data_IF_443361063418
#
_entry.id   IF_443361063418
#
_cell.length_a   1.000
_cell.length_b   1.000
_cell.length_c   1.000
_cell.angle_alpha   90.00
_cell.angle_beta   90.00
_cell.angle_gamma   90.00
#
_symmetry.space_group_name_H-M   'P 1'
#
loop_
_entity.id
_entity.type
_entity.pdbx_description
1 polymer ?
#
# COMPACT_ATOMS: atom_id res chain seq x y z
N UNK A 1 -2.94 -25.24 -14.97
CA UNK A 1 -2.11 -26.02 -14.08
C UNK A 1 -3.53 -25.82 -12.97
N UNK A 2 -2.82 -26.89 -11.68
CA UNK A 2 -3.68 -27.16 -10.78
C UNK A 2 -2.55 -26.59 -9.71
N UNK A 3 -3.21 -25.07 -9.18
CA UNK A 3 -2.41 -24.63 -8.25
C UNK A 3 -3.77 -24.64 -6.87
N UNK A 4 -2.94 -24.85 -5.62
CA UNK A 4 -3.17 -24.38 -4.27
C UNK A 4 -2.81 -23.36 -3.24
N UNK A 5 -3.62 -22.86 -2.74
CA UNK A 5 -3.12 -21.34 -2.34
C UNK A 5 -3.04 -21.72 -0.39
N UNK A 6 -2.07 -21.66 -0.03
CA UNK A 6 -2.02 -21.71 1.79
C UNK A 6 -2.01 -20.75 2.28
N UNK A 7 -3.65 -20.21 3.20
CA UNK A 7 -3.91 -18.87 3.52
C UNK A 7 -3.78 -17.75 2.42
N UNK A 8 -5.39 -18.27 1.71
CA UNK A 8 -5.92 -17.91 0.68
C UNK A 8 -7.11 -16.59 0.79
N UNK A 9 -7.05 -16.43 2.26
CA UNK A 9 -7.88 -15.48 2.63
C UNK A 9 -7.09 -13.81 3.31
N UNK A 10 -5.67 -14.06 2.96
CA UNK A 10 -4.83 -12.74 3.14
C UNK A 10 -5.16 -11.85 1.80
N UNK A 11 -5.22 -10.65 1.66
CA UNK A 11 -5.63 -9.04 0.98
C UNK A 11 -5.57 -9.47 -0.29
N UNK A 12 -3.72 -10.02 -0.71
CA UNK A 12 -3.49 -10.30 -2.28
C UNK A 12 -4.03 -11.72 -2.47
N UNK A 13 -3.75 -12.50 -1.97
CA UNK A 13 -3.76 -14.39 -1.70
C UNK A 13 -4.92 -14.13 -2.81
N UNK A 14 -6.15 -13.68 -2.16
CA UNK A 14 -7.06 -13.94 -1.92
C UNK A 14 -8.00 -13.24 -3.65
N UNK A 15 -7.39 -11.92 -3.91
CA UNK A 15 -7.40 -11.51 -5.37
C UNK A 15 -6.38 -12.17 -6.38
N UNK A 16 -5.37 -12.70 -5.99
CA UNK A 16 -4.35 -13.49 -6.87
C UNK A 16 -5.48 -14.89 -7.56
N UNK A 17 -6.00 -15.85 -6.30
CA UNK A 17 -6.37 -16.81 -6.48
C UNK A 17 -8.11 -16.51 -7.68
N UNK A 18 -8.34 -15.61 -7.45
CA UNK A 18 -9.42 -14.76 -8.35
C UNK A 18 -8.70 -14.80 -9.83
N UNK A 19 -7.88 -13.64 -9.51
CA UNK A 19 -7.17 -14.06 -11.05
C UNK A 19 -6.62 -14.81 -11.84
N UNK A 20 -5.93 -16.04 -10.96
CA UNK A 20 -5.46 -17.08 -11.92
C UNK A 20 -6.71 -18.23 -12.34
N UNK A 21 -7.91 -18.47 -11.21
CA UNK A 21 -9.36 -19.32 -11.83
C UNK A 21 -9.82 -18.29 -13.54
N UNK A 22 -9.30 -16.96 -13.05
CA UNK A 22 -10.00 -16.09 -14.51
C UNK A 22 -8.80 -16.57 -15.75
N UNK A 23 -7.52 -16.35 -15.22
CA UNK A 23 -7.13 -17.01 -16.38
C UNK A 23 -7.12 -18.19 -16.87
N UNK A 24 -7.71 -19.21 -16.03
CA UNK A 24 -8.58 -20.40 -16.27
C UNK A 24 -7.09 -21.59 -15.77
N UNK A 25 -6.64 -21.02 -14.53
CA UNK A 25 -6.26 -22.10 -14.02
C UNK A 25 -6.93 -23.23 -12.94
N UNK A 26 -7.05 -24.26 -12.40
CA UNK A 26 -7.68 -24.86 -11.33
C UNK A 26 -7.09 -24.21 -10.36
N UNK A 27 -8.04 -23.74 -9.53
CA UNK A 27 -7.31 -23.22 -8.43
C UNK A 27 -7.97 -23.57 -7.12
N UNK A 28 -7.39 -24.16 -5.82
CA UNK A 28 -7.97 -24.26 -4.92
C UNK A 28 -7.10 -23.39 -3.49
N UNK A 29 -7.44 -23.78 -1.92
CA UNK A 29 -6.80 -23.06 -0.97
C UNK A 29 -8.00 -23.26 0.26
N UNK A 30 -6.62 -23.01 1.35
CA UNK A 30 -7.37 -23.30 2.41
C UNK A 30 -6.67 -22.04 3.35
N UNK A 31 -7.45 -21.79 4.46
CA UNK A 31 -7.16 -20.69 5.36
C UNK A 31 -7.87 -21.18 6.35
N UNK A 32 -7.19 -21.07 7.91
CA UNK A 32 -7.42 -20.79 9.06
C UNK A 32 -8.55 -19.94 9.90
N UNK A 33 -8.56 -18.53 9.16
CA UNK A 33 -9.56 -17.58 9.10
C UNK A 33 -10.04 -16.63 8.19
N UNK A 34 -10.99 -16.65 7.33
CA UNK A 34 -11.45 -15.69 6.07
C UNK A 34 -12.36 -14.61 6.69
N UNK A 35 -12.04 -13.38 6.75
CA UNK A 35 -12.72 -11.86 6.61
C UNK A 35 -13.23 -11.46 5.60
N UNK A 36 -14.47 -10.76 5.62
CA UNK A 36 -14.36 -9.64 4.63
C UNK A 36 -13.90 -8.57 4.69
N UNK A 37 -13.36 -8.52 2.77
CA UNK A 37 -14.04 -8.34 1.74
C UNK A 37 -13.38 -9.77 0.91
N UNK A 38 -12.25 -10.65 1.71
CA UNK A 38 -11.42 -11.68 1.38
C UNK A 38 -12.92 -12.82 1.06
N UNK A 39 -13.84 -13.17 2.45
CA UNK A 39 -14.96 -14.12 2.33
C UNK A 39 -15.86 -14.07 0.89
N UNK A 40 -16.58 -12.85 1.00
CA UNK A 40 -17.52 -12.75 0.16
C UNK A 40 -16.89 -12.99 -1.36
N UNK A 41 -15.97 -12.20 -2.05
CA UNK A 41 -14.95 -12.10 -3.13
C UNK A 41 -14.63 -13.64 -3.65
N UNK A 42 -14.04 -14.74 -2.09
CA UNK A 42 -13.85 -15.95 -2.65
C UNK A 42 -15.15 -17.08 -3.00
N UNK A 43 -16.54 -16.01 -2.34
CA UNK A 43 -17.57 -17.26 -1.88
C UNK A 43 -18.20 -16.91 -3.55
N UNK A 44 -18.56 -15.67 -3.92
CA UNK A 44 -19.07 -15.44 -5.30
C UNK A 44 -18.22 -15.89 -6.33
N UNK A 45 -16.64 -16.31 -6.57
CA UNK A 45 -16.11 -16.29 -7.62
C UNK A 45 -15.77 -17.82 -7.45
N UNK A 46 -16.36 -18.87 -6.09
CA UNK A 46 -16.51 -20.55 -6.25
C UNK A 46 -15.25 -20.92 -5.54
N UNK A 47 -14.16 -20.05 -4.79
CA UNK A 47 -13.11 -20.41 -4.48
C UNK A 47 -13.01 -20.49 -2.43
N UNK A 48 -14.67 -19.97 -1.65
CA UNK A 48 -14.16 -20.17 -0.65
C UNK A 48 -14.20 -21.81 -0.05
N UNK A 49 -13.19 -21.66 0.79
CA UNK A 49 -13.02 -22.94 0.87
C UNK A 49 -13.24 -23.42 2.65
N UNK A 50 -13.46 -24.53 2.90
CA UNK A 50 -13.75 -24.99 4.35
C UNK A 50 -12.47 -24.35 5.52
N UNK A 51 -12.89 -23.64 6.44
CA UNK A 51 -11.88 -23.12 7.43
C UNK A 51 -11.56 -24.22 8.00
N UNK A 52 -10.10 -23.91 8.01
CA UNK A 52 -9.21 -24.87 8.40
C UNK A 52 -8.09 -25.21 7.82
N UNK A 53 -7.02 -26.36 8.26
CA UNK A 53 -5.56 -26.90 7.29
C UNK A 53 -6.14 -28.23 7.02
N UNK A 54 -5.81 -28.84 5.98
CA UNK A 54 -6.29 -30.32 5.77
C UNK A 54 -5.32 -30.96 4.76
N UNK A 55 -4.46 -31.62 5.48
CA UNK A 55 -3.48 -32.25 4.23
C UNK A 55 -4.22 -33.23 3.48
N UNK A 56 -5.30 -34.07 3.39
CA UNK A 56 -5.84 -34.99 2.69
C UNK A 56 -6.08 -33.79 1.10
N UNK A 57 -6.03 -32.81 1.35
CA UNK A 57 -6.29 -31.19 0.30
C UNK A 57 -5.22 -31.36 -0.74
N UNK A 58 -3.85 -31.57 -0.53
CA UNK A 58 -2.30 -31.66 -0.78
C UNK A 58 -2.08 -32.87 -1.73
N UNK A 59 -1.92 -32.79 -2.77
CA UNK A 59 -2.14 -34.26 -3.73
C UNK A 59 -0.88 -34.13 -4.93
N UNK A 60 -0.53 -34.96 -5.33
CA UNK A 60 0.96 -35.39 -5.95
C UNK A 60 0.63 -34.34 -7.83
N UNK A 61 -0.86 -34.18 -7.80
CA UNK A 61 -1.39 -33.61 -9.23
C UNK A 61 -1.06 -31.93 -9.40
N UNK A 62 -1.15 -31.80 -7.97
CA UNK A 62 -0.47 -29.71 -7.64
C UNK A 62 -0.08 -29.72 -8.37
N UNK A 63 0.09 -28.66 -9.73
CA UNK A 63 1.62 -27.95 -10.27
C UNK A 63 2.36 -26.94 -8.95
N UNK A 64 1.43 -26.62 -8.20
CA UNK A 64 2.34 -25.27 -7.67
C UNK A 64 1.38 -24.95 -6.35
N UNK A 65 2.49 -24.79 -5.36
CA UNK A 65 1.54 -24.04 -4.40
C UNK A 65 2.13 -23.33 -3.95
N UNK A 66 1.24 -22.13 -3.58
CA UNK A 66 1.26 -20.86 -3.68
C UNK A 66 1.42 -20.47 -2.06
N UNK A 67 2.38 -20.18 -1.24
CA UNK A 67 1.84 -19.85 -0.22
C UNK A 67 2.46 -18.22 0.55
N UNK A 68 0.93 -18.17 1.41
CA UNK A 68 1.12 -16.83 2.12
C UNK A 68 2.08 -16.38 3.06
N UNK A 69 2.20 -15.61 3.88
CA UNK A 69 2.98 -14.59 4.67
C UNK A 69 2.27 -15.28 6.09
N UNK A 70 1.14 -15.40 5.76
CA UNK A 70 0.18 -15.84 7.35
C UNK A 70 0.33 -17.14 7.45
N UNK A 71 0.90 -18.06 6.85
CA UNK A 71 1.44 -19.98 7.06
C UNK A 71 2.02 -20.08 7.76
N UNK A 72 1.81 -20.42 9.20
CA UNK A 72 3.10 -21.04 9.52
C UNK A 72 3.70 -22.53 9.04
N UNK A 73 5.42 -21.94 9.66
CA UNK A 73 6.46 -22.89 9.21
C UNK A 73 5.86 -24.95 9.34
N UNK A 74 4.94 -25.11 10.32
CA UNK A 74 4.74 -26.17 11.07
C UNK A 74 3.03 -26.57 10.06
N UNK A 75 2.34 -25.62 9.22
CA UNK A 75 1.10 -25.86 8.84
C UNK A 75 1.08 -27.24 8.21
N UNK A 76 0.19 -28.32 8.42
CA UNK A 76 0.06 -29.51 7.83
C UNK A 76 0.47 -29.63 6.52
N UNK A 77 -0.42 -28.61 5.63
CA UNK A 77 -0.32 -28.75 4.27
C UNK A 77 0.67 -28.33 3.45
N UNK A 78 1.53 -27.90 4.43
CA UNK A 78 2.71 -27.17 3.98
C UNK A 78 3.58 -28.46 3.95
N UNK A 79 3.97 -28.53 5.07
CA UNK A 79 4.87 -30.17 5.60
C UNK A 79 4.63 -31.43 4.73
N UNK A 80 3.20 -31.52 4.34
CA UNK A 80 2.86 -32.50 3.33
C UNK A 80 3.07 -32.10 2.01
N UNK A 81 2.83 -30.95 1.17
CA UNK A 81 3.85 -30.28 0.23
C UNK A 81 5.38 -30.41 -0.10
N UNK A 82 5.86 -30.59 1.11
CA UNK A 82 7.44 -30.73 1.60
C UNK A 82 7.96 -32.24 1.17
N UNK A 83 6.92 -33.26 1.72
CA UNK A 83 7.07 -34.46 1.70
C UNK A 83 7.02 -35.06 -0.18
N UNK A 84 5.95 -34.44 -0.54
CA UNK A 84 5.37 -35.18 -1.65
C UNK A 84 6.38 -34.18 -2.82
N UNK A 85 7.41 -33.54 -2.37
CA UNK A 85 7.98 -32.53 -3.72
C UNK A 85 8.03 -31.23 -4.83
N UNK A 86 6.66 -31.26 -4.13
CA UNK A 86 5.96 -30.09 -4.78
C UNK A 86 6.80 -28.81 -4.96
N UNK A 87 5.83 -28.02 -5.98
CA UNK A 87 7.08 -26.90 -6.07
C UNK A 87 5.97 -26.12 -5.25
N UNK A 88 7.06 -25.09 -4.57
CA UNK A 88 6.29 -24.10 -3.30
C UNK A 88 6.67 -22.64 -3.66
N UNK A 89 6.36 -21.71 -3.85
CA UNK A 89 6.61 -20.41 -4.11
C UNK A 89 5.78 -19.47 -3.36
N UNK A 90 6.43 -18.57 -2.79
CA UNK A 90 5.86 -17.23 -2.30
C UNK A 90 4.74 -16.56 -3.70
N UNK A 91 3.77 -16.01 -3.49
CA UNK A 91 2.89 -15.17 -4.13
C UNK A 91 4.16 -14.58 -5.13
N UNK A 92 4.71 -13.42 -4.72
CA UNK A 92 5.46 -12.42 -5.38
C UNK A 92 6.78 -13.23 -6.57
N UNK A 93 6.92 -14.58 -6.20
CA UNK A 93 8.04 -15.11 -6.66
C UNK A 93 7.05 -15.88 -7.92
N UNK A 94 5.81 -16.72 -7.81
CA UNK A 94 4.77 -16.76 -8.86
C UNK A 94 4.49 -15.80 -9.75
N UNK A 95 4.17 -14.18 -9.01
CA UNK A 95 3.53 -13.32 -10.42
C UNK A 95 5.24 -12.50 -11.03
N UNK A 96 6.20 -13.24 -10.43
CA UNK A 96 7.51 -13.06 -11.18
C UNK A 96 8.11 -13.94 -12.29
N UNK A 97 7.12 -15.28 -11.96
CA UNK A 97 7.52 -16.27 -13.46
C UNK A 97 6.57 -16.66 -14.15
N UNK A 98 5.26 -16.26 -13.72
CA UNK A 98 4.41 -15.73 -14.36
C UNK A 98 4.37 -14.70 -15.41
N UNK A 99 5.25 -13.22 -15.09
CA UNK A 99 5.43 -12.07 -15.55
C UNK A 99 7.34 -12.35 -16.46
N UNK A 100 7.37 -13.35 -17.10
CA UNK A 100 8.85 -13.47 -16.97
C UNK A 100 8.89 -12.99 -18.45
N UNK A 101 8.08 -12.91 -19.54
CA UNK A 101 7.73 -12.69 -20.35
C UNK A 101 7.09 -10.86 -20.85
N UNK A 102 6.65 -10.51 -20.21
CA UNK A 102 5.93 -9.26 -19.83
C UNK A 102 7.45 -7.79 -19.30
N UNK A 103 6.99 -6.88 -20.03
CA UNK A 103 7.96 -5.68 -19.10
C UNK A 103 7.20 -5.16 -18.10
N UNK A 104 8.02 -5.49 -17.37
CA UNK A 104 7.58 -5.09 -15.73
C UNK A 104 7.77 -3.93 -15.28
N UNK A 105 6.75 -3.19 -14.71
CA UNK A 105 7.02 -2.02 -13.96
C UNK A 105 6.93 -1.61 -12.95
N UNK A 106 7.45 -1.49 -11.64
CA UNK A 106 7.44 -1.68 -10.37
C UNK A 106 7.28 -0.30 -9.69
N UNK A 107 6.78 0.32 -9.07
CA UNK A 107 6.39 1.49 -8.01
C UNK A 107 7.11 1.24 -6.18
N UNK A 108 8.33 1.48 -6.31
CA UNK A 108 8.98 0.98 -5.18
C UNK A 108 9.05 2.19 -3.96
N UNK A 109 9.32 2.34 -2.90
CA UNK A 109 9.51 3.23 -2.11
C UNK A 109 8.69 3.51 -0.55
N UNK A 110 9.04 3.73 0.14
CA UNK A 110 8.12 3.86 1.73
C UNK A 110 6.95 4.46 1.34
N UNK A 111 7.13 5.69 0.58
CA UNK A 111 5.67 6.48 0.68
C UNK A 111 5.47 6.62 -1.11
N UNK A 112 4.05 6.87 -1.56
CA UNK A 112 3.69 7.25 -2.61
C UNK A 112 3.10 6.10 -3.59
N UNK A 113 3.55 4.83 -3.66
CA UNK A 113 3.63 3.51 -4.19
C UNK A 113 2.26 3.62 -4.81
N UNK A 114 1.26 3.09 -3.93
CA UNK A 114 -0.28 2.92 -4.12
C UNK A 114 -1.12 4.16 -4.98
N UNK A 115 -0.43 5.86 -4.61
CA UNK A 115 -0.84 6.56 -5.46
C UNK A 115 -0.12 6.47 -6.65
N UNK A 116 0.69 6.89 -6.65
CA UNK A 116 1.65 6.92 -7.94
C UNK A 116 1.20 5.68 -9.29
N UNK A 117 0.76 4.27 -8.58
CA UNK A 117 0.80 3.02 -9.22
C UNK A 117 -0.78 3.43 -10.08
N UNK A 118 -1.63 4.15 -9.11
CA UNK A 118 -2.76 4.47 -9.33
C UNK A 118 -3.39 5.13 -9.76
N UNK A 119 -2.42 6.22 -10.28
CA UNK A 119 -2.37 7.56 -11.29
C UNK A 119 -1.93 7.02 -12.70
N UNK A 120 -0.98 5.58 -12.64
CA UNK A 120 -0.49 4.91 -14.14
C UNK A 120 -1.91 4.10 -14.49
N UNK A 121 -1.86 2.98 -14.02
CA UNK A 121 -3.51 2.28 -14.33
C UNK A 121 -4.33 2.89 -14.18
N UNK A 122 -4.72 4.17 -13.80
CA UNK A 122 -5.96 5.27 -14.33
C UNK A 122 -6.02 5.52 -15.67
N UNK A 123 -4.41 5.91 -16.31
CA UNK A 123 -4.23 6.71 -17.49
C UNK A 123 -4.10 5.81 -18.59
N UNK A 124 -3.66 4.31 -17.92
CA UNK A 124 -3.37 3.25 -19.23
C UNK A 124 -5.00 2.71 -19.44
N UNK A 125 -5.89 2.38 -18.07
CA UNK A 125 -7.16 2.17 -18.26
C UNK A 125 -8.06 3.25 -19.72
N UNK A 126 -7.56 4.84 -19.44
CA UNK A 126 -8.71 5.73 -19.89
C UNK A 126 -8.03 5.78 -21.43
N UNK A 127 -6.36 5.24 -21.78
CA UNK A 127 -5.94 5.12 -22.93
C UNK A 127 -6.14 3.85 -23.79
N UNK A 128 -7.58 2.41 -22.96
CA UNK A 128 -8.01 1.73 -23.59
C UNK A 128 -6.47 1.01 -23.65
N UNK A 129 -5.40 1.15 -22.90
CA UNK A 129 -3.98 0.07 -23.24
C UNK A 129 -4.09 -1.40 -22.37
N UNK A 130 -3.82 -2.42 -22.73
CA UNK A 130 -3.91 -3.35 -22.12
C UNK A 130 -2.26 -4.00 -21.54
N UNK A 131 -2.82 -3.84 -19.89
CA UNK A 131 -1.96 -3.78 -19.04
C UNK A 131 -2.60 -4.71 -17.66
N UNK A 132 -1.34 -5.54 -17.13
CA UNK A 132 -2.16 -6.37 -16.10
C UNK A 132 -1.31 -5.64 -14.85
N UNK A 133 -1.70 -5.90 -13.83
CA UNK A 133 -1.48 -5.33 -12.10
C UNK A 133 -1.21 -6.14 -11.30
N UNK A 134 -0.32 -6.05 -9.58
CA UNK A 134 -0.32 -6.14 -8.90
C UNK A 134 -0.49 -4.75 -7.69
N UNK A 135 -1.51 -4.62 -7.07
CA UNK A 135 -1.21 -3.37 -6.16
C UNK A 135 -1.96 -3.97 -4.94
N UNK A 136 -1.30 -3.24 -3.85
CA UNK A 136 -1.77 -3.68 -2.62
C UNK A 136 -2.83 -3.34 -1.82
N UNK A 137 -3.77 -2.60 -2.24
CA UNK A 137 -5.00 -2.60 -1.96
C UNK A 137 -6.18 -2.04 -3.21
N UNK A 138 -7.54 -1.97 -3.16
CA UNK A 138 -8.35 -1.69 -4.19
C UNK A 138 -8.18 -0.44 -4.67
N UNK A 139 -8.17 -0.19 -5.76
CA UNK A 139 -7.97 0.78 -6.60
C UNK A 139 -9.55 1.18 -7.12
N UNK A 140 -10.27 2.51 -7.27
CA UNK A 140 -11.50 2.76 -7.68
C UNK A 140 -11.54 2.69 -9.18
N UNK A 141 -12.50 1.90 -9.75
CA UNK A 141 -12.72 2.04 -11.08
C UNK A 141 -12.02 0.07 -11.40
N UNK A 142 -10.82 -0.58 -10.65
CA UNK A 142 -10.60 -1.67 -10.66
C UNK A 142 -11.45 -2.98 -9.62
N UNK A 143 -12.15 -3.47 -10.72
CA UNK A 143 -12.84 -5.08 -9.80
C UNK A 143 -12.01 -5.89 -8.98
N UNK A 144 -11.14 -6.18 -9.21
CA UNK A 144 -9.54 -6.63 -8.39
C UNK A 144 -8.17 -5.84 -8.04
N UNK A 145 -7.81 -6.48 -7.03
CA UNK A 145 -5.89 -5.50 -6.83
C UNK A 145 -5.21 -6.71 -7.80
N UNK A 146 -5.43 -7.42 -8.63
CA UNK A 146 -4.88 -8.62 -8.97
C UNK A 146 -5.31 -8.90 -10.76
N UNK A 147 -4.46 -8.02 -11.48
CA UNK A 147 -4.86 -9.24 -12.84
C UNK A 147 -3.91 -9.58 -13.52
N UNK A 148 -4.16 -11.24 -14.00
CA UNK A 148 -3.01 -11.62 -15.07
C UNK A 148 -3.44 -12.26 -16.25
N UNK A 149 -3.19 -12.09 -17.25
CA UNK A 149 -3.66 -12.16 -18.07
C UNK A 149 -2.36 -12.52 -19.44
N UNK A 150 -2.20 -12.35 -20.67
CA UNK A 150 -1.49 -12.42 -21.97
C UNK A 150 -0.78 -10.78 -22.30
N UNK A 151 -1.45 -9.70 -21.61
CA UNK A 151 -0.78 -8.72 -21.47
C UNK A 151 0.45 -8.00 -21.24
N UNK A 152 0.85 -7.87 -22.90
CA UNK A 152 2.74 -7.22 -22.53
C UNK A 152 3.23 -6.56 -21.14
N UNK A 153 2.45 -5.60 -20.89
CA UNK A 153 3.17 -4.74 -19.46
C UNK A 153 1.99 -5.45 -18.07
N UNK A 154 3.15 -5.37 -17.39
CA UNK A 154 2.59 -5.86 -16.03
C UNK A 154 2.63 -4.31 -14.62
N UNK A 155 2.08 -3.49 -14.20
CA UNK A 155 2.28 -2.67 -13.19
C UNK A 155 2.34 -3.21 -11.84
N UNK A 156 3.64 -2.91 -11.13
CA UNK A 156 3.35 -4.06 -9.49
C UNK A 156 3.97 -2.75 -8.83
N UNK A 157 2.80 -2.61 -7.56
CA UNK A 157 3.76 -2.28 -6.18
C UNK A 157 4.73 -3.09 -5.88
N UNK A 158 5.62 -2.44 -5.71
CA UNK A 158 6.97 -2.96 -5.11
C UNK A 158 7.00 -2.48 -3.54
N UNK A 159 6.43 -3.62 -3.14
CA UNK A 159 6.32 -3.87 -1.27
C UNK A 159 7.66 -4.29 -0.90
N UNK A 160 8.31 -3.64 0.15
CA UNK A 160 9.49 -4.24 0.69
C UNK A 160 9.65 -5.30 1.92
N UNK A 161 8.01 -5.65 2.00
CA UNK A 161 7.53 -6.78 2.71
C UNK A 161 8.29 -7.57 2.55
N UNK A 162 8.44 -8.76 4.00
CA UNK A 162 8.47 -10.01 3.60
C UNK A 162 7.60 -10.75 2.74
N UNK A 163 8.22 -12.14 1.56
CA UNK A 163 7.68 -13.12 0.86
C UNK A 163 7.26 -14.05 1.57
N UNK A 164 7.32 -14.79 2.34
CA UNK A 164 6.66 -16.16 2.39
C UNK A 164 7.37 -16.09 4.38
N UNK A 165 6.72 -17.08 4.88
CA UNK A 165 7.51 -18.12 6.04
C UNK A 165 8.62 -18.93 5.84
N UNK A 166 8.90 -19.21 4.05
CA UNK A 166 10.24 -20.11 3.96
C UNK A 166 11.39 -19.42 3.33
N UNK A 167 10.81 -18.00 2.75
CA UNK A 167 11.83 -16.92 2.36
C UNK A 167 11.61 -15.90 3.05
N UNK A 168 12.34 -15.33 3.40
CA UNK A 168 12.40 -13.80 4.53
C UNK A 168 12.76 -12.80 3.02
N UNK A 169 13.00 -13.17 1.93
CA UNK A 169 13.33 -12.51 1.39
C UNK A 169 12.29 -11.03 0.68
N UNK A 170 12.33 -10.13 0.69
CA UNK A 170 11.30 -8.67 0.45
C UNK A 170 10.42 -8.91 -0.77
N UNK A 171 9.58 -8.81 -1.15
CA UNK A 171 8.61 -9.13 -2.14
C UNK A 171 9.19 -8.73 -3.37
N UNK A 172 9.52 -7.34 -3.70
CA UNK A 172 9.80 -6.43 -4.72
C UNK A 172 11.57 -6.86 -5.07
N UNK A 173 12.30 -7.94 -4.37
CA UNK A 173 13.13 -8.52 -5.04
C UNK A 173 12.89 -9.54 -6.39
N UNK A 174 12.02 -9.63 -5.76
CA UNK A 174 11.52 -11.15 -6.96
C UNK A 174 11.07 -10.71 -8.60
N UNK A 175 10.83 -9.01 -8.75
CA UNK A 175 10.13 -8.55 -9.85
C UNK A 175 11.14 -8.19 -10.70
N UNK A 176 12.39 -8.17 -10.77
CA UNK A 176 13.02 -8.46 -11.55
C UNK A 176 12.55 -7.01 -12.78
N UNK A 177 12.66 -5.89 -12.56
CA UNK A 177 11.78 -4.76 -13.35
C UNK A 177 12.51 -4.47 -14.16
N UNK A 178 11.83 -3.71 -15.52
CA UNK A 178 12.41 -3.08 -16.58
C UNK A 178 12.47 -1.98 -16.54
N UNK A 179 11.29 -1.30 -15.94
CA UNK A 179 10.99 -0.05 -15.61
C UNK A 179 10.79 0.06 -13.85
N UNK A 180 11.36 1.13 -13.47
CA UNK A 180 10.95 1.37 -11.93
C UNK A 180 11.02 2.53 -11.53
N UNK A 181 10.26 3.21 -10.68
CA UNK A 181 10.28 4.24 -9.99
C UNK A 181 10.60 4.48 -8.35
N UNK A 182 11.66 4.73 -7.83
CA UNK A 182 11.23 4.87 -6.24
C UNK A 182 11.05 6.15 -5.70
N UNK A 183 9.89 6.03 -5.63
CA UNK A 183 9.46 7.74 -4.22
C UNK A 183 10.18 8.12 -3.05
N UNK A 184 10.60 7.52 -2.61
CA UNK A 184 11.81 8.19 -1.54
C UNK A 184 11.70 6.80 -0.50
N UNK A 185 12.85 7.39 0.85
CA UNK A 185 12.71 5.97 1.38
C UNK A 185 12.82 6.88 3.01
N UNK A 186 12.25 6.14 3.51
CA UNK A 186 11.79 6.91 4.71
C UNK A 186 11.95 5.38 5.75
N UNK A 187 12.35 5.21 6.92
CA UNK A 187 12.93 4.40 7.52
C UNK A 187 11.22 3.60 8.32
N UNK A 188 10.42 2.10 7.78
CA UNK A 188 9.02 1.94 7.77
C UNK A 188 9.28 0.32 8.22
N UNK A 189 8.68 -0.54 8.48
CA UNK A 189 8.54 -2.23 8.45
C UNK A 189 9.97 -2.34 10.00
N UNK A 190 9.91 -1.42 10.82
CA UNK A 190 10.80 -1.91 12.01
C UNK A 190 10.91 -3.41 12.30
N UNK A 191 9.68 -3.70 12.28
CA UNK A 191 9.41 -5.21 12.97
C UNK A 191 10.36 -6.13 11.82
N UNK A 192 10.46 -5.83 10.88
CA UNK A 192 11.28 -6.52 9.28
C UNK A 192 12.36 -6.02 9.78
N UNK A 193 12.85 -4.71 9.71
CA UNK A 193 14.03 -4.21 9.67
C UNK A 193 14.66 -3.51 10.67
N UNK A 194 15.31 -4.28 11.65
CA UNK A 194 16.00 -3.92 12.84
C UNK A 194 16.49 -2.37 13.16
N UNK A 195 17.44 -2.38 11.59
CA UNK A 195 18.26 -1.08 11.52
C UNK A 195 17.78 -0.28 10.51
N UNK A 196 17.81 1.14 10.51
CA UNK A 196 17.88 1.68 8.80
C UNK A 196 18.45 1.37 7.98
N UNK A 197 20.13 0.93 8.83
CA UNK A 197 20.96 0.08 7.16
C UNK A 197 20.54 -0.93 6.44
N UNK A 198 19.71 -1.85 7.57
CA UNK A 198 19.11 -3.09 7.11
C UNK A 198 17.81 -2.67 6.13
N UNK A 199 17.10 -1.78 6.04
CA UNK A 199 16.43 -0.81 5.21
C UNK A 199 16.69 -0.89 4.01
N UNK A 200 17.74 0.05 3.92
CA UNK A 200 18.63 1.20 3.15
C UNK A 200 19.63 -0.29 1.95
N UNK A 201 20.35 -1.23 2.86
CA UNK A 201 20.81 -2.44 2.18
C UNK A 201 19.52 -3.01 1.34
N UNK A 202 18.15 -2.99 1.50
CA UNK A 202 17.11 -4.15 0.99
C UNK A 202 16.67 -3.17 -0.29
N UNK A 203 16.88 -1.67 0.06
CA UNK A 203 16.91 -1.03 -1.31
C UNK A 203 17.81 -0.92 -2.27
N UNK A 204 18.90 -1.17 -2.16
CA UNK A 204 20.35 -1.06 -2.55
C UNK A 204 19.96 -2.46 -3.26
N UNK A 205 20.22 -3.82 -3.09
CA UNK A 205 19.41 -5.02 -3.67
C UNK A 205 18.54 -4.86 -4.70
N UNK A 206 17.20 -3.99 -4.01
CA UNK A 206 16.56 -3.90 -5.30
C UNK A 206 16.99 -3.00 -6.68
N UNK A 207 17.54 -2.08 -6.67
CA UNK A 207 18.40 -1.09 -7.37
C UNK A 207 19.07 -2.21 -8.00
N UNK A 208 19.58 -3.11 -7.78
CA UNK A 208 20.86 -3.63 -8.42
C UNK A 208 19.77 -5.14 -9.10
N UNK A 209 18.80 -5.30 -8.65
CA UNK A 209 17.59 -6.47 -9.34
C UNK A 209 16.96 -6.36 -10.45
N UNK A 210 17.36 -4.73 -11.30
CA UNK A 210 16.94 -5.16 -12.18
C UNK A 210 17.17 -5.94 -13.54
N UNK A 211 17.05 -5.82 -14.84
CA UNK A 211 17.05 -6.60 -16.18
C UNK A 211 18.16 -5.49 -16.26
N UNK A 212 18.98 -6.89 -17.17
CA UNK A 212 20.22 -5.79 -17.50
C UNK A 212 20.13 -5.04 -18.67
N UNK A 213 18.36 -4.13 -19.28
CA UNK A 213 18.66 -3.09 -20.00
C UNK A 213 17.63 -2.69 -18.90
N UNK A 214 17.72 -2.73 -17.68
CA UNK A 214 16.53 -2.32 -17.05
C UNK A 214 16.81 -0.35 -16.22
N UNK A 215 16.70 0.67 -15.75
CA UNK A 215 16.13 1.26 -15.47
C UNK A 215 15.56 1.82 -14.19
N UNK A 216 15.60 2.61 -13.83
CA UNK A 216 15.05 2.83 -12.56
C UNK A 216 15.03 4.80 -12.52
N UNK A 217 13.90 5.62 -12.14
CA UNK A 217 13.91 6.78 -11.58
C UNK A 217 13.58 6.93 -10.30
N UNK A 218 14.24 8.18 -9.73
CA UNK A 218 13.92 8.03 -8.01
C UNK A 218 14.49 9.68 -8.35
N UNK A 219 13.35 9.64 -6.73
CA UNK A 219 13.21 11.42 -6.24
C UNK A 219 14.58 11.89 -5.86
N UNK A 220 14.43 13.07 -6.21
CA UNK A 220 16.15 13.72 -6.31
C UNK A 220 16.11 14.42 -4.68
N UNK A 221 14.97 14.89 -4.13
CA UNK A 221 15.12 15.37 -3.28
C UNK A 221 15.39 14.45 -1.78
N UNK A 222 15.38 13.42 -1.86
CA UNK A 222 15.67 12.42 -1.17
C UNK A 222 17.15 11.83 -0.77
N UNK A 223 17.31 12.52 0.48
CA UNK A 223 19.37 12.39 0.59
C UNK A 223 19.92 10.93 0.41
N UNK A 224 19.22 9.93 0.65
CA UNK A 224 19.13 8.13 0.81
C UNK A 224 19.15 8.12 -0.69
N UNK A 225 18.21 8.46 -1.45
CA UNK A 225 18.26 7.80 -3.09
C UNK A 225 19.67 8.62 -3.45
N UNK A 226 20.19 10.02 -3.21
CA UNK A 226 20.93 10.62 -3.68
C UNK A 226 22.36 10.02 -3.53
N UNK A 227 22.56 9.21 -2.17
CA UNK A 227 23.60 8.85 -1.91
C UNK A 227 23.84 7.16 -2.55
N UNK A 228 22.61 6.25 -2.41
CA UNK A 228 22.63 4.24 -2.86
C UNK A 228 22.73 4.96 -4.46
N UNK A 229 22.21 5.73 -5.12
CA UNK A 229 22.43 5.67 -6.69
C UNK A 229 23.20 5.90 -7.04
N UNK A 230 24.12 6.44 -6.14
CA UNK A 230 25.75 7.09 -6.71
C UNK A 230 26.53 5.38 -6.68
N UNK A 231 26.34 4.36 -5.36
CA UNK A 231 26.47 2.71 -5.73
C UNK A 231 26.29 1.63 -6.60
N UNK A 232 25.15 1.93 -7.26
CA UNK A 232 24.47 0.80 -8.11
C UNK A 232 24.99 0.89 -9.88
N UNK A 233 25.15 -0.17 -9.92
CA UNK A 233 25.41 -0.08 -11.91
C UNK A 233 24.51 0.14 -12.59
N UNK A 234 23.43 -0.09 -11.89
CA UNK A 234 22.24 0.06 -12.99
C UNK A 234 21.45 1.34 -13.59
N UNK A 235 21.13 1.77 -14.48
CA UNK A 235 20.85 3.02 -15.33
C UNK A 235 19.86 3.01 -14.55
N UNK A 236 19.68 4.58 -14.19
CA UNK A 236 19.20 5.53 -13.05
C UNK A 236 18.98 7.12 -13.83
N UNK A 237 17.99 7.96 -13.07
CA UNK A 237 17.70 9.59 -13.87
C UNK A 237 16.90 9.72 -12.74
N UNK A 238 17.30 11.20 -11.92
CA UNK A 238 16.61 11.98 -10.66
C UNK A 238 15.13 12.65 -11.24
N UNK A 239 14.42 12.59 -10.84
CA UNK A 239 13.40 13.33 -10.91
C UNK A 239 13.25 14.34 -9.99
N UNK A 240 12.85 15.47 -10.10
CA UNK A 240 12.30 16.31 -9.50
C UNK A 240 10.59 16.78 -9.51
N UNK A 241 10.80 17.79 -8.27
CA UNK A 241 9.28 18.27 -8.14
C UNK A 241 8.73 19.50 -9.50
N UNK A 242 7.30 18.66 -10.48
CA UNK A 242 7.42 19.58 -11.37
C UNK A 242 7.21 21.02 -11.33
N UNK A 243 7.03 21.72 -11.75
CA UNK A 243 6.12 23.03 -12.16
C UNK A 243 4.70 23.21 -12.40
N UNK A 244 4.49 23.45 -10.72
CA UNK A 244 2.71 23.68 -10.91
C UNK A 244 2.62 24.95 -9.88
N UNK A 245 0.71 25.35 -9.85
CA UNK A 245 0.28 26.10 -9.01
C UNK A 245 -0.88 25.37 -8.29
N UNK A 246 -1.21 25.96 -7.58
CA UNK A 246 -1.81 25.25 -6.71
C UNK A 246 -3.91 26.40 -7.01
N UNK A 247 -4.65 26.30 -7.32
CA UNK A 247 -5.65 26.64 -7.49
C UNK A 247 -6.88 26.17 -6.81
N UNK A 248 -8.03 26.83 -6.39
CA UNK A 248 -9.26 27.09 -5.34
C UNK A 248 -9.62 25.43 -5.48
N UNK A 249 -9.86 24.76 -6.67
CA UNK A 249 -10.22 23.15 -6.60
C UNK A 249 -9.15 22.23 -6.98
N UNK A 250 -8.32 22.52 -6.64
CA UNK A 250 -6.67 21.31 -7.52
C UNK A 250 -5.40 22.02 -7.23
N UNK A 251 -4.77 21.52 -8.98
CA UNK A 251 -3.27 22.57 -8.80
C UNK A 251 -3.72 22.51 -10.36
N UNK A 252 -2.58 23.39 -11.41
CA UNK A 252 -2.23 23.51 -12.65
C UNK A 252 -0.74 22.82 -12.64
N UNK A 253 -0.34 22.06 -13.20
CA UNK A 253 0.81 21.48 -13.44
C UNK A 253 1.60 22.26 -15.05
N UNK A 254 2.48 22.71 -15.18
CA UNK A 254 3.33 23.19 -16.95
C UNK A 254 4.02 21.99 -16.98
N UNK A 255 3.69 21.36 -18.38
CA UNK A 255 4.68 20.75 -19.34
C UNK A 255 4.55 21.40 -20.52
N UNK A 256 5.87 21.32 -21.58
CA UNK A 256 5.46 21.48 -22.69
C UNK A 256 5.18 23.06 -23.09
N UNK A 257 5.38 24.01 -22.15
CA UNK A 257 4.57 25.35 -22.54
C UNK A 257 3.03 25.80 -22.33
N UNK A 258 2.36 24.76 -21.80
CA UNK A 258 0.91 24.54 -21.33
C UNK A 258 0.53 23.66 -20.10
N UNK A 259 -0.13 25.16 -19.60
CA UNK A 259 -0.47 24.67 -17.96
C UNK A 259 -1.86 23.48 -18.36
N UNK A 260 -1.90 22.49 -17.85
CA UNK A 260 -3.17 21.28 -17.27
C UNK A 260 -3.43 21.76 -15.85
N UNK A 261 -4.84 21.89 -15.84
CA UNK A 261 -5.60 21.78 -14.44
C UNK A 261 -5.42 20.18 -14.11
N UNK A 262 -6.47 19.95 -13.32
CA UNK A 262 -5.81 18.85 -11.90
C UNK A 262 -6.79 19.03 -11.34
N UNK A 263 -7.43 17.68 -10.57
CA UNK A 263 -8.21 17.71 -9.51
C UNK A 263 -7.00 17.44 -8.25
N UNK A 264 -5.57 17.32 -8.44
CA UNK A 264 -5.08 16.85 -7.45
C UNK A 264 -4.41 17.64 -6.70
N UNK A 265 -4.84 17.78 -5.21
CA UNK A 265 -3.92 18.71 -4.48
C UNK A 265 -2.13 18.26 -4.08
N UNK A 266 -1.94 19.44 -3.49
CA UNK A 266 -0.48 19.12 -2.46
C UNK A 266 0.85 18.45 -3.22
N UNK A 267 1.84 18.99 -3.02
CA UNK A 267 3.09 19.10 -3.69
C UNK A 267 3.45 17.43 -4.01
N UNK A 268 3.46 16.67 -2.73
CA UNK A 268 4.00 15.31 -2.71
C UNK A 268 2.82 14.19 -3.61
N UNK A 269 1.43 14.81 -3.98
CA UNK A 269 0.77 14.05 -4.91
C UNK A 269 1.23 14.56 -6.74
N UNK A 270 1.64 15.77 -6.45
CA UNK A 270 2.15 16.21 -7.94
C UNK A 270 3.58 15.64 -8.59
N UNK A 271 4.23 15.23 -7.10
CA UNK A 271 5.40 14.95 -7.23
C UNK A 271 5.13 13.09 -7.72
N UNK A 272 4.13 12.03 -6.96
CA UNK A 272 3.55 11.00 -7.44
C UNK A 272 2.80 10.73 -8.74
N UNK A 273 2.10 12.28 -8.98
CA UNK A 273 2.04 12.63 -10.71
C UNK A 273 3.21 12.60 -11.47
N UNK A 274 4.44 13.44 -11.41
CA UNK A 274 5.09 13.50 -12.67
C UNK A 274 5.75 11.97 -12.40
N UNK A 275 6.17 11.37 -10.92
CA UNK A 275 6.39 9.75 -11.67
C UNK A 275 5.80 8.93 -12.18
N UNK A 276 4.20 9.08 -12.48
CA UNK A 276 3.99 8.43 -13.09
C UNK A 276 3.51 8.44 -14.48
N UNK A 277 4.02 10.21 -14.55
CA UNK A 277 3.74 10.75 -16.15
C UNK A 277 5.02 9.90 -16.68
N UNK A 278 6.32 10.17 -16.35
CA UNK A 278 7.77 9.52 -16.81
C UNK A 278 7.33 7.79 -16.80
N UNK A 279 6.77 7.24 -15.81
CA UNK A 279 6.48 5.75 -16.03
C UNK A 279 6.23 5.50 -17.55
N UNK A 280 4.59 6.52 -17.76
CA UNK A 280 3.60 6.67 -18.90
C UNK A 280 4.45 6.72 -20.50
N UNK A 281 5.22 7.52 -19.97
CA UNK A 281 6.13 7.98 -21.11
C UNK A 281 6.90 6.92 -21.81
N UNK A 282 7.81 5.69 -20.46
CA UNK A 282 8.55 4.47 -21.06
C UNK A 282 7.65 3.33 -21.51
N UNK A 283 6.62 3.94 -21.48
CA UNK A 283 5.56 2.88 -21.52
C UNK A 283 4.13 3.53 -23.01
N UNK A 284 5.23 4.57 -23.61
CA UNK A 284 4.48 5.14 -24.74
C UNK A 284 3.37 6.02 -24.71
N UNK A 285 3.50 6.35 -23.83
CA UNK A 285 2.26 7.94 -23.43
C UNK A 285 2.51 9.28 -23.65
N UNK A 286 2.18 9.88 -23.95
CA UNK A 286 2.90 11.19 -24.74
C UNK A 286 2.42 11.91 -23.34
N UNK A 287 3.33 13.03 -22.83
CA UNK A 287 2.63 13.83 -21.62
C UNK A 287 1.55 14.64 -21.86
N UNK A 288 1.10 15.30 -23.02
CA UNK A 288 -0.10 15.62 -23.41
C UNK A 288 -1.54 14.82 -23.35
N UNK A 289 -0.89 13.54 -23.67
CA UNK A 289 -2.28 12.38 -23.49
C UNK A 289 -2.37 11.48 -21.88
N UNK A 290 -1.23 11.77 -21.40
CA UNK A 290 -0.99 11.95 -19.85
C UNK A 290 -2.03 12.73 -19.27
N UNK A 291 -1.72 14.02 -19.03
CA UNK A 291 -2.26 15.12 -18.57
C UNK A 291 -3.67 15.51 -18.57
N UNK A 292 -3.88 15.34 -20.09
CA UNK A 292 -5.67 15.21 -20.42
C UNK A 292 -6.22 14.12 -19.72
N UNK A 293 -5.71 12.92 -19.87
CA UNK A 293 -6.10 11.59 -18.90
C UNK A 293 -6.26 11.62 -17.83
N UNK A 294 -5.58 12.21 -16.84
CA UNK A 294 -5.60 12.37 -15.73
C UNK A 294 -6.24 13.83 -15.07
N UNK A 295 -6.74 14.68 -15.58
CA UNK A 295 -7.02 15.68 -15.30
C UNK A 295 -8.85 15.52 -14.26
N UNK A 296 -8.98 14.30 -14.53
CA UNK A 296 -10.41 14.68 -13.17
C UNK A 296 -9.97 13.42 -12.41
N UNK A 297 -8.66 12.73 -12.13
CA UNK A 297 -8.54 11.97 -11.09
C UNK A 297 -8.27 12.70 -9.77
N UNK A 298 -8.82 12.30 -9.06
CA UNK A 298 -8.92 12.57 -7.53
C UNK A 298 -8.37 12.01 -6.38
N UNK A 299 -7.50 10.79 -6.59
CA UNK A 299 -6.84 10.22 -5.88
C UNK A 299 -7.04 8.55 -6.06
N UNK A 300 -6.30 8.14 -4.76
CA UNK A 300 -6.38 6.33 -4.85
C UNK A 300 -7.05 6.32 -3.18
N UNK A 301 -8.24 5.32 -3.41
CA UNK A 301 -9.39 5.83 -2.13
C UNK A 301 -8.59 5.74 -0.82
N UNK A 302 -9.20 6.37 0.40
CA UNK A 302 -8.81 6.66 1.17
C UNK A 302 -6.92 6.91 1.61
N UNK A 303 -6.46 7.64 0.59
CA UNK A 303 -5.26 8.63 0.79
C UNK A 303 -5.71 10.05 0.49
N UNK A 304 -5.40 10.68 1.38
CA UNK A 304 -5.54 12.09 1.56
C UNK A 304 -6.83 12.13 0.44
N UNK A 305 -7.83 11.38 0.74
CA UNK A 305 -9.31 11.27 0.37
C UNK A 305 -10.03 12.47 1.12
N UNK A 306 -10.61 13.41 0.75
CA UNK A 306 -11.77 14.65 1.09
C UNK A 306 -12.82 13.97 1.21
N UNK A 307 -13.23 14.24 2.21
CA UNK A 307 -14.44 13.60 2.66
C UNK A 307 -15.44 14.92 2.82
N UNK A 308 -15.06 15.92 3.06
CA UNK A 308 -16.09 17.55 3.41
C UNK A 308 -15.23 18.50 3.42
N UNK A 309 -15.59 19.50 2.33
CA UNK A 309 -15.09 20.80 2.27
C UNK A 309 -16.14 21.45 2.00
N UNK A 310 -16.69 22.48 2.92
CA UNK A 310 -17.63 23.25 3.20
C UNK A 310 -17.02 24.43 3.91
N UNK A 311 -17.63 25.93 4.25
CA UNK A 311 -17.32 27.26 4.77
C UNK A 311 -16.31 26.73 5.28
N UNK A 312 -14.97 26.95 4.80
CA UNK A 312 -13.72 26.53 5.44
C UNK A 312 -13.11 25.65 6.73
N UNK A 313 -14.07 24.50 6.53
CA UNK A 313 -13.75 23.22 7.43
C UNK A 313 -13.63 22.59 6.34
N UNK A 314 -12.39 21.33 6.43
CA UNK A 314 -11.92 19.90 5.83
C UNK A 314 -12.08 19.25 6.74
N UNK A 315 -12.27 17.83 5.96
CA UNK A 315 -12.00 16.82 6.64
C UNK A 315 -11.98 16.12 5.55
N UNK A 316 -10.33 14.87 6.28
CA UNK A 316 -9.58 14.38 5.08
C UNK A 316 -9.77 12.93 5.74
N UNK A 317 -9.45 11.67 5.05
CA UNK A 317 -8.92 10.80 5.18
C UNK A 317 -8.03 9.88 4.70
N UNK A 318 -7.02 9.26 5.60
CA UNK A 318 -5.44 9.02 4.94
C UNK A 318 -5.57 7.05 5.38
N UNK A 319 -5.08 6.23 4.84
CA UNK A 319 -4.32 5.09 4.92
C UNK A 319 -3.30 5.14 6.10
N UNK A 320 -2.60 6.56 6.44
CA UNK A 320 -1.62 6.26 7.22
C UNK A 320 -1.57 5.29 8.39
N UNK A 321 -0.06 4.43 8.52
CA UNK A 321 -0.04 3.27 9.28
C UNK A 321 1.06 2.85 9.91
N UNK A 322 2.05 4.08 9.86
CA UNK A 322 3.40 4.25 10.31
C UNK A 322 3.27 5.21 10.68
N UNK A 323 4.96 5.66 11.35
CA UNK A 323 5.00 6.97 12.32
C UNK A 323 5.52 7.54 11.26
N UNK A 324 6.18 7.58 9.70
CA UNK A 324 6.38 8.26 8.84
C UNK A 324 5.80 8.46 8.05
N UNK A 325 4.66 7.51 7.93
CA UNK A 325 3.16 7.84 7.26
C UNK A 325 1.85 9.22 7.53
N UNK A 326 1.81 9.26 9.23
CA UNK A 326 1.34 9.62 10.23
C UNK A 326 1.91 10.96 10.76
N UNK A 327 3.54 10.98 10.63
CA UNK A 327 4.05 12.71 10.58
C UNK A 327 3.44 12.98 9.37
N UNK A 328 4.01 12.74 7.95
CA UNK A 328 3.63 13.11 6.61
C UNK A 328 2.20 13.79 6.61
N UNK A 329 1.25 12.81 6.57
CA UNK A 329 0.06 13.56 6.55
C UNK A 329 -0.61 14.54 7.31
N UNK A 330 -0.59 14.25 8.65
CA UNK A 330 -0.53 15.59 9.88
C UNK A 330 0.13 16.99 9.39
N UNK A 331 1.55 17.07 8.56
CA UNK A 331 2.06 18.20 8.58
C UNK A 331 1.45 18.28 6.92
N UNK A 332 0.87 17.90 6.07
CA UNK A 332 0.55 18.20 4.63
C UNK A 332 -1.09 18.24 5.23
N UNK A 333 -1.40 17.71 6.54
CA UNK A 333 -3.24 18.60 6.34
C UNK A 333 -3.08 19.94 6.74
N UNK A 334 -1.94 20.14 8.09
CA UNK A 334 -1.82 21.53 8.50
C UNK A 334 -1.28 22.59 8.15
N UNK A 335 -0.55 22.04 7.01
CA UNK A 335 0.19 23.35 5.94
C UNK A 335 -0.95 23.55 4.60
N UNK A 336 -1.48 22.89 4.46
CA UNK A 336 -2.25 23.20 3.60
C UNK A 336 -3.65 23.43 3.82
N UNK A 337 -4.18 24.03 5.34
CA UNK A 337 -5.84 24.04 5.38
C UNK A 337 -5.58 24.55 7.03
N UNK A 338 -5.96 26.29 7.08
CA UNK A 338 -5.95 27.35 7.81
C UNK A 338 -6.79 26.67 9.48
N UNK A 339 -7.00 27.23 10.38
CA UNK A 339 -7.89 26.39 11.55
C UNK A 339 -7.13 25.83 12.36
N UNK A 340 -7.99 25.10 13.30
CA UNK A 340 -8.12 24.09 14.34
C UNK A 340 -8.18 22.67 13.56
N UNK A 341 -6.77 22.34 13.63
CA UNK A 341 -6.95 20.45 13.09
C UNK A 341 -6.94 19.47 13.88
N UNK A 342 -7.83 18.92 14.19
CA UNK A 342 -8.19 17.68 14.68
C UNK A 342 -7.35 16.21 14.37
N UNK A 343 -6.32 15.79 13.91
CA UNK A 343 -6.12 14.40 13.94
C UNK A 343 -6.14 13.18 14.74
N UNK A 344 -6.70 12.19 14.26
CA UNK A 344 -7.62 11.15 14.83
C UNK A 344 -6.79 9.60 13.75
N UNK A 345 -6.00 9.53 14.87
CA UNK A 345 -5.18 7.81 14.32
C UNK A 345 -5.56 6.86 14.75
N UNK A 346 -5.95 5.32 14.24
CA UNK A 346 -6.00 4.14 14.67
C UNK A 346 -4.84 3.06 14.86
N UNK A 347 -4.57 2.64 15.89
CA UNK A 347 -3.35 1.81 15.97
C UNK A 347 -3.79 0.37 15.87
N UNK A 348 -3.91 0.13 14.59
CA UNK A 348 -4.93 -1.44 13.85
C UNK A 348 -3.64 -2.21 13.43
N UNK A 349 -2.05 -2.28 13.00
CA UNK A 349 -1.45 -3.27 12.57
C UNK A 349 -1.33 -4.05 13.80
N UNK A 350 -0.68 -5.33 12.97
CA UNK A 350 -0.05 -6.44 14.16
C UNK A 350 1.20 -5.49 15.18
N UNK A 351 2.12 -4.81 14.20
CA UNK A 351 3.36 -4.73 14.39
C UNK A 351 3.47 -3.21 15.09
N UNK A 352 2.51 -2.57 14.67
CA UNK A 352 2.18 -1.17 15.80
C UNK A 352 1.54 -1.36 16.72
N UNK A 353 0.84 -2.48 17.63
CA UNK A 353 0.73 -2.87 18.94
C UNK A 353 1.89 -3.67 19.48
N UNK A 354 3.34 -3.13 19.21
CA UNK A 354 3.74 -3.91 20.31
C UNK A 354 4.98 -2.71 21.28
N UNK A 355 5.11 -2.93 22.09
CA UNK A 355 5.86 -2.09 23.14
C UNK A 355 7.01 -2.16 22.64
N UNK A 356 7.63 -2.27 21.58
CA UNK A 356 8.81 -2.35 21.24
C UNK A 356 8.73 -0.97 19.46
N UNK A 357 7.78 -1.27 19.27
CA UNK A 357 7.09 -0.36 18.10
C UNK A 357 6.51 0.87 18.93
N UNK A 358 5.96 1.33 19.51
CA UNK A 358 5.02 2.34 19.89
C UNK A 358 5.81 3.52 20.11
N UNK A 359 7.36 3.42 20.99
CA UNK A 359 8.04 4.21 20.89
C UNK A 359 8.64 5.35 19.66
N UNK A 360 8.37 4.74 18.39
CA UNK A 360 8.77 5.68 17.01
C UNK A 360 7.50 6.30 16.52
N UNK A 361 6.56 6.36 17.40
CA UNK A 361 5.47 6.93 16.75
C UNK A 361 5.42 8.44 17.64
N UNK A 362 6.99 8.80 18.45
CA UNK A 362 7.26 10.08 19.25
C UNK A 362 6.88 10.77 18.16
N UNK A 363 5.97 11.99 18.80
CA UNK A 363 6.15 13.36 17.73
C UNK A 363 5.94 13.46 16.43
N UNK A 364 4.88 12.11 16.29
CA UNK A 364 3.62 11.70 14.80
C UNK A 364 2.96 13.06 14.29
N UNK A 365 2.43 13.37 15.33
CA UNK A 365 1.22 14.51 15.77
C UNK A 365 0.71 15.69 15.96
N UNK A 366 2.44 16.12 16.24
CA UNK A 366 2.68 17.05 16.89
C UNK A 366 2.11 18.32 16.30
N UNK A 367 1.84 18.28 14.82
CA UNK A 367 1.42 19.24 14.08
C UNK A 367 0.07 19.70 13.99
N UNK A 368 -0.70 18.77 14.47
CA UNK A 368 -2.08 18.94 14.66
C UNK A 368 -2.51 19.79 15.97
N UNK A 369 -3.04 20.58 16.33
CA UNK A 369 -3.47 21.49 17.19
C UNK A 369 -3.90 20.38 18.29
N UNK A 370 -5.02 19.21 17.62
CA UNK A 370 -5.54 18.43 18.68
C UNK A 370 -5.09 16.91 18.19
N UNK A 371 -4.79 15.96 18.97
CA UNK A 371 -4.50 14.55 18.01
C UNK A 371 -5.41 13.16 19.79
N UNK A 372 -5.97 12.76 18.89
CA UNK A 372 -6.13 11.56 18.98
C UNK A 372 -5.18 10.14 18.81
N UNK A 373 -5.31 9.17 19.64
CA UNK A 373 -5.01 7.85 19.03
C UNK A 373 -5.89 7.07 19.73
N UNK A 374 -6.34 6.44 19.21
CA UNK A 374 -7.72 5.14 19.26
C UNK A 374 -7.09 3.97 19.05
N UNK A 375 -7.53 2.83 19.70
CA UNK A 375 -7.36 1.58 19.55
C UNK A 375 -8.37 0.89 20.48
N UNK A 376 -8.71 -0.35 20.41
CA UNK A 376 -9.91 -1.70 20.59
C UNK A 376 -9.07 -2.34 21.44
N UNK A 377 -9.45 -2.29 23.07
CA UNK A 377 -8.81 -3.65 23.76
C UNK A 377 -9.13 -4.78 23.17
N UNK A 378 -10.00 -5.17 22.59
CA UNK A 378 -10.32 -6.83 22.31
C UNK A 378 -9.82 -6.85 21.44
N UNK A 379 -8.95 -6.22 20.41
CA UNK A 379 -7.78 -6.66 19.40
C UNK A 379 -6.82 -7.39 19.99
N UNK A 380 -6.12 -6.75 21.13
CA UNK A 380 -5.21 -7.60 21.98
C UNK A 380 -5.29 -9.08 22.10
N UNK A 381 -6.98 -8.83 22.74
CA UNK A 381 -7.05 -10.66 23.40
C UNK A 381 -7.02 -11.36 21.74
N UNK A 382 -7.54 -11.18 20.93
CA UNK A 382 -8.21 -11.63 19.79
C UNK A 382 -6.74 -11.96 18.62
N UNK A 383 -5.86 -11.26 19.04
CA UNK A 383 -4.50 -11.08 18.43
C UNK A 383 -3.30 -11.53 19.09
N UNK A 384 -3.73 -12.18 20.63
CA UNK A 384 -3.40 -12.74 21.42
C UNK A 384 -2.15 -11.95 21.76
N UNK A 385 -2.01 -10.93 22.17
CA UNK A 385 -1.14 -9.73 21.90
C UNK A 385 -1.24 -9.10 23.56
N UNK A 386 0.31 -9.00 23.96
CA UNK A 386 0.07 -8.12 25.20
C UNK A 386 -0.76 -6.77 25.13
N UNK A 387 -1.36 -6.87 26.65
CA UNK A 387 -2.35 -5.80 26.14
C UNK A 387 -1.20 -4.31 26.81
N UNK A 388 -1.55 -3.23 25.78
CA UNK A 388 -0.82 -1.82 26.12
C UNK A 388 -1.62 -0.96 27.09
N UNK A 389 -1.11 -0.56 27.99
CA UNK A 389 -2.16 0.55 28.94
C UNK A 389 -1.84 1.73 28.45
N UNK A 390 -2.94 2.58 28.23
CA UNK A 390 -3.22 3.83 27.82
C UNK A 390 -2.08 4.47 28.43
N UNK A 391 -1.88 4.87 29.37
CA UNK A 391 -0.89 5.44 29.85
C UNK A 391 0.95 5.65 28.95
N UNK A 392 1.17 4.22 28.44
CA UNK A 392 2.01 3.68 28.19
C UNK A 392 2.33 4.17 26.59
N UNK A 393 0.71 4.08 26.05
CA UNK A 393 0.21 4.34 24.49
C UNK A 393 1.12 5.94 24.89
N UNK A 394 0.27 6.71 25.72
CA UNK A 394 0.05 8.14 25.42
C UNK A 394 1.73 8.93 25.58
N UNK A 395 2.36 8.19 26.72
CA UNK A 395 4.14 8.81 26.79
C UNK A 395 4.63 8.43 25.72
N UNK A 396 4.25 7.39 24.88
CA UNK A 396 5.35 7.06 23.49
C UNK A 396 4.95 8.24 22.43
N UNK A 397 3.39 8.29 22.23
CA UNK A 397 3.04 9.26 21.67
C UNK A 397 3.55 10.99 21.52
N UNK A 398 3.60 11.59 23.18
CA UNK A 398 3.73 12.63 23.16
C UNK A 398 2.03 12.93 23.46
N UNK A 399 2.32 14.49 23.17
CA UNK A 399 0.59 15.33 23.61
C UNK A 399 -0.42 14.73 22.87
N UNK A 400 -0.88 13.54 23.39
CA UNK A 400 -2.07 12.87 22.26
C UNK A 400 -3.07 12.38 23.82
N UNK A 401 -4.17 12.13 23.27
CA UNK A 401 -5.67 11.99 23.81
C UNK A 401 -5.62 10.29 23.89
N UNK A 402 -5.83 9.39 24.89
CA UNK A 402 -6.18 8.15 24.20
C UNK A 402 -7.85 7.26 24.30
N UNK A 403 -7.97 6.93 23.37
CA UNK A 403 -9.19 6.52 23.39
C UNK A 403 -9.73 5.07 22.72
N UNK A 404 -10.73 4.22 23.86
CA UNK A 404 -10.63 2.73 23.81
C UNK A 404 -12.08 2.70 23.45
N UNK A 405 -12.53 3.58 23.80
CA UNK A 405 -13.95 3.43 23.42
C UNK A 405 -14.91 3.86 21.84
N UNK A 406 -15.80 2.99 20.87
CA UNK A 406 -16.03 3.63 19.68
C UNK A 406 -16.90 4.94 20.02
N UNK A 407 -17.62 4.65 20.89
CA UNK A 407 -18.46 5.83 21.63
C UNK A 407 -18.22 7.29 22.08
N UNK A 408 -16.87 7.16 22.45
CA UNK A 408 -16.41 7.96 23.21
C UNK A 408 -15.13 9.01 21.93
N UNK A 409 -15.25 7.85 21.14
CA UNK A 409 -14.34 8.48 19.70
C UNK A 409 -15.35 9.24 18.87
N UNK A 410 -16.87 8.79 18.51
CA UNK A 410 -17.69 9.21 17.87
C UNK A 410 -17.91 10.67 18.24
N UNK A 411 -18.38 10.49 19.82
CA UNK A 411 -18.77 11.63 20.73
C UNK A 411 -17.94 12.53 19.96
N UNK A 412 -16.52 12.34 20.31
CA UNK A 412 -15.34 14.09 20.06
C UNK A 412 -15.20 14.12 18.74
N UNK A 413 -14.71 13.59 18.12
CA UNK A 413 -15.16 13.45 16.29
C UNK A 413 -16.15 14.31 15.88
N UNK A 414 -17.56 14.06 16.18
CA UNK A 414 -18.72 14.49 15.55
C UNK A 414 -18.37 16.44 16.52
N UNK A 415 -18.23 15.92 17.74
CA UNK A 415 -18.27 17.53 18.53
C UNK A 415 -17.25 18.03 17.35
N UNK A 416 -15.98 18.01 17.30
CA UNK A 416 -15.26 18.81 16.34
C UNK A 416 -15.53 19.19 15.40
N UNK A 417 -16.44 18.32 14.74
CA UNK A 417 -17.07 18.43 13.23
C UNK A 417 -17.88 19.86 13.30
N UNK A 418 -18.91 19.58 14.39
CA UNK A 418 -20.03 20.64 15.03
C UNK A 418 -19.08 22.18 15.36
N UNK A 419 -17.86 21.97 15.95
CA UNK A 419 -17.44 23.21 16.05
C UNK A 419 -16.48 23.90 15.27
N UNK A 420 -16.58 23.30 13.74
CA UNK A 420 -15.84 23.55 12.61
C UNK A 420 -14.66 23.48 12.64
N UNK A 421 -13.70 22.20 13.34
CA UNK A 421 -12.33 21.78 13.31
C UNK A 421 -12.42 21.25 12.15
N UNK A 422 -10.96 21.46 11.36
CA UNK A 422 -10.38 20.38 9.89
C UNK A 422 -10.00 18.93 11.08
N UNK A 423 -10.50 18.07 9.89
CA UNK A 423 -10.57 16.70 10.94
C UNK A 423 -9.30 15.84 9.97
N UNK A 424 -8.51 15.02 10.57
CA UNK A 424 -8.12 14.14 9.69
C UNK A 424 -8.03 12.80 10.20
N UNK A 425 -8.63 11.97 9.82
CA UNK A 425 -9.07 10.40 9.92
C UNK A 425 -7.94 9.42 9.49
N UNK A 426 -6.60 8.61 9.80
CA UNK A 426 -5.91 8.23 9.65
C UNK A 426 -6.26 6.61 9.93
N UNK A 427 -6.50 5.63 9.20
CA UNK A 427 -6.23 4.27 9.58
C UNK A 427 -5.88 3.34 8.71
N UNK A 428 -5.60 2.22 8.70
CA UNK A 428 -5.59 0.87 7.80
C UNK A 428 -6.74 -0.01 8.65
N UNK A 429 -7.51 0.46 9.33
CA UNK A 429 -8.40 -0.61 9.47
C UNK A 429 -9.85 0.39 9.51
N UNK A 430 -10.67 0.45 10.26
CA UNK A 430 -12.23 1.05 10.12
C UNK A 430 -12.86 2.11 11.24
N UNK A 431 -11.78 2.18 12.39
CA UNK A 431 -12.23 2.54 13.44
C UNK A 431 -13.35 2.32 14.49
N UNK A 432 -13.54 0.55 14.33
CA UNK A 432 -14.47 -0.21 14.45
C UNK A 432 -16.23 0.28 13.91
N UNK A 433 -15.73 0.56 12.47
CA UNK A 433 -17.03 1.31 11.67
C UNK A 433 -17.75 2.28 11.92
N UNK A 434 -17.32 3.43 13.29
CA UNK A 434 -17.50 4.35 13.70
C UNK A 434 -18.46 5.56 12.85
N UNK A 435 -19.45 6.00 13.46
CA UNK A 435 -20.42 6.56 12.65
C UNK A 435 -20.17 7.98 12.74
N UNK A 436 -19.15 8.50 12.11
CA UNK A 436 -19.34 10.04 11.87
C UNK A 436 -20.50 11.16 10.91
N UNK A 437 -20.73 11.96 11.49
CA UNK A 437 -21.63 12.95 11.03
C UNK A 437 -21.50 13.70 9.90
N UNK A 438 -20.42 13.20 8.84
CA UNK A 438 -20.36 14.36 8.25
C UNK A 438 -21.14 14.73 6.66
N UNK A 439 -21.59 15.88 6.60
CA UNK A 439 -22.88 16.07 5.76
C UNK A 439 -22.17 16.89 4.66
#
# INVERSE_FOLDING_TARGET
>A
MRIHLIAIGGAIMHNLAIALKRKGYHVTGSDDAIYDPAKTNLNENGLLPKIGWDEDLITADIDVIILGMHARKNNPELVKAQKLGLKIMSFPEFVAAESKDKKRVVIAGSHGKTTTTAMIMYVLSRLNLDFDYLVGSSINGFDLSVKISDAPVIIIEGDEYLSSPLDLKSKFLWYNPHISIITGIAYDHINVFPTFDSYLDTFEKYMNSHVSNGHFLWYKNDEHLQKLTQEVTTSNNAYDTPKYRNTSTGSEIFHDGIWYPLMIVGKHNLENLYAAQLVCAELGVSGHEFYEAVSDFTGAGRRMEKIYDKNGQVIYRDFAHSPSKLKATTNAVKESFGGTLLAVFELHTFSSLTKAFIPLYEDAMDAADRAIVFYNDEVFEHKKMEYLDSSFVQNCFGDVSIINSKEELEKLVNSSFENGENILLMSSGTFQKASFLFD
#
